data_IF_484032691931
#
_entry.id   IF_484032691931
#
_cell.length_a   1.000
_cell.length_b   1.000
_cell.length_c   1.000
_cell.angle_alpha   90.00
_cell.angle_beta   90.00
_cell.angle_gamma   90.00
#
_symmetry.space_group_name_H-M   'P 1'
#
loop_
_entity.id
_entity.type
_entity.pdbx_description
1 polymer ?
#
# COMPACT_ATOMS: atom_id res chain seq x y z
N UNK A 1 1.83 18.73 1.31
CA UNK A 1 2.10 18.84 -0.52
C UNK A 1 3.57 19.24 -0.56
N UNK A 2 4.40 17.90 -1.25
CA UNK A 2 6.47 18.37 -1.22
C UNK A 2 6.57 19.37 -2.19
N UNK A 3 6.99 20.61 -1.92
CA UNK A 3 7.48 21.72 -1.99
C UNK A 3 8.57 21.68 -2.72
N UNK A 4 9.37 20.78 -2.35
CA UNK A 4 10.91 20.88 -2.92
C UNK A 4 11.26 20.00 -4.05
N UNK A 5 11.88 20.65 -4.53
CA UNK A 5 12.56 19.67 -6.09
C UNK A 5 13.50 18.65 -5.72
N UNK A 6 13.17 17.78 -6.51
CA UNK A 6 13.79 16.45 -6.49
C UNK A 6 12.90 15.23 -6.35
N UNK A 7 13.24 14.27 -6.67
CA UNK A 7 12.36 12.82 -6.59
C UNK A 7 12.53 11.83 -5.36
N UNK A 8 13.33 12.70 -4.54
CA UNK A 8 13.61 11.66 -3.29
C UNK A 8 13.76 12.69 -2.54
N UNK A 9 13.33 12.09 -1.03
CA UNK A 9 13.12 12.92 0.16
C UNK A 9 13.38 12.03 1.36
N UNK A 10 13.64 12.67 2.74
CA UNK A 10 13.50 12.20 4.47
C UNK A 10 12.48 12.38 4.82
N UNK A 11 11.56 11.54 5.39
CA UNK A 11 10.93 12.13 6.45
C UNK A 11 11.50 11.39 7.87
N UNK A 12 12.10 12.08 8.60
CA UNK A 12 12.39 12.40 9.95
C UNK A 12 11.38 12.35 11.19
N UNK A 13 11.57 11.34 11.81
CA UNK A 13 10.60 10.65 12.71
C UNK A 13 11.57 10.33 14.37
N UNK A 14 10.78 10.94 15.51
CA UNK A 14 11.90 10.32 16.73
C UNK A 14 11.13 9.27 17.12
N UNK A 15 12.17 8.41 17.64
CA UNK A 15 11.99 6.98 18.41
C UNK A 15 11.06 7.32 19.57
N UNK A 16 10.15 6.46 20.14
CA UNK A 16 9.57 6.30 20.90
C UNK A 16 10.71 6.23 22.00
N UNK A 17 10.46 7.05 23.54
CA UNK A 17 11.16 7.07 24.61
C UNK A 17 11.09 5.39 25.15
N UNK A 18 11.71 4.47 24.68
CA UNK A 18 11.70 3.15 25.26
C UNK A 18 11.23 3.03 27.09
N UNK A 19 11.04 2.14 27.71
CA UNK A 19 11.37 1.83 28.71
C UNK A 19 12.23 1.43 29.60
N UNK A 20 13.37 2.14 29.68
CA UNK A 20 14.46 2.41 30.78
C UNK A 20 14.16 2.22 31.56
N UNK A 21 14.52 1.71 32.40
CA UNK A 21 14.91 2.07 34.43
C UNK A 21 14.72 3.40 34.89
N UNK A 22 14.15 3.64 35.97
CA UNK A 22 13.67 5.17 36.13
C UNK A 22 15.04 5.57 36.74
N UNK A 23 15.57 6.76 36.83
CA UNK A 23 16.32 7.06 38.22
C UNK A 23 15.88 6.96 39.59
N UNK A 24 16.64 6.48 40.39
CA UNK A 24 15.85 6.32 41.83
C UNK A 24 16.69 7.21 43.19
N UNK A 25 16.30 8.36 43.09
CA UNK A 25 16.62 9.34 43.92
C UNK A 25 17.16 9.01 45.48
N UNK A 26 18.28 9.83 45.69
CA UNK A 26 18.94 9.25 47.04
C UNK A 26 19.29 10.82 47.89
N UNK A 27 19.70 11.11 48.91
CA UNK A 27 20.39 11.97 49.18
C UNK A 27 21.92 12.36 49.33
N UNK A 28 22.24 11.69 48.44
CA UNK A 28 24.08 11.44 48.26
C UNK A 28 24.58 12.54 46.99
N UNK A 29 24.37 13.91 47.63
CA UNK A 29 25.11 15.04 46.80
C UNK A 29 26.02 15.02 45.72
N UNK A 30 26.81 13.84 45.60
CA UNK A 30 27.63 13.23 44.37
C UNK A 30 27.05 12.47 43.60
N UNK A 31 25.59 11.52 43.61
CA UNK A 31 24.95 11.14 42.57
C UNK A 31 24.20 11.86 42.01
N UNK A 32 24.77 11.16 40.63
CA UNK A 32 23.99 12.30 39.21
C UNK A 32 22.88 11.24 38.67
N UNK A 33 21.90 11.66 38.28
CA UNK A 33 20.77 10.97 37.49
C UNK A 33 21.66 11.24 35.87
N UNK A 34 21.62 9.89 34.96
CA UNK A 34 21.60 9.38 34.28
C UNK A 34 20.50 9.96 33.01
N UNK A 35 20.79 10.57 31.91
CA UNK A 35 19.47 11.24 31.17
C UNK A 35 19.91 10.36 29.93
N UNK A 36 18.61 10.02 29.53
CA UNK A 36 18.52 8.99 28.04
C UNK A 36 18.45 10.27 27.14
N UNK A 37 18.55 9.71 26.05
CA UNK A 37 18.33 10.63 24.56
C UNK A 37 17.19 9.95 23.40
N UNK A 38 16.74 11.22 23.33
CA UNK A 38 15.63 10.67 22.21
C UNK A 38 16.51 10.46 20.65
N UNK A 39 16.58 8.85 19.86
CA UNK A 39 16.96 9.47 18.72
C UNK A 39 16.07 9.64 17.55
N UNK A 40 16.89 9.92 16.66
CA UNK A 40 15.88 10.58 15.63
C UNK A 40 16.23 9.45 14.72
N UNK A 41 15.07 9.03 13.85
CA UNK A 41 15.17 8.16 12.58
C UNK A 41 15.02 8.93 11.58
N UNK A 42 15.57 8.54 10.29
CA UNK A 42 15.36 8.85 8.99
C UNK A 42 14.55 8.13 8.05
N UNK A 43 13.86 8.13 7.28
CA UNK A 43 12.86 7.05 6.47
C UNK A 43 13.20 8.16 4.90
N UNK A 44 13.80 7.35 4.06
CA UNK A 44 13.83 7.81 2.61
C UNK A 44 13.02 7.59 1.84
N UNK A 45 12.28 8.16 1.11
CA UNK A 45 10.98 8.05 0.36
C UNK A 45 11.45 8.32 -0.98
N UNK A 46 10.83 7.96 -1.99
CA UNK A 46 11.11 8.12 -3.32
C UNK A 46 9.47 8.50 -4.37
N UNK A 47 9.40 10.22 -4.74
CA UNK A 47 8.27 10.35 -6.09
C UNK A 47 7.83 9.82 -6.77
N UNK A 48 6.97 9.43 -7.30
CA UNK A 48 6.69 8.51 -8.51
C UNK A 48 6.09 10.18 -9.72
N UNK A 49 6.87 10.24 -10.65
CA UNK A 49 6.58 11.60 -11.85
C UNK A 49 5.54 10.52 -12.56
N UNK A 50 4.48 10.22 -12.92
CA UNK A 50 3.79 9.16 -13.41
C UNK A 50 3.09 10.58 -14.99
N UNK A 51 3.18 9.93 -15.87
CA UNK A 51 2.66 10.43 -16.81
C UNK A 51 1.62 9.19 -17.88
N UNK A 52 0.59 9.74 -18.35
CA UNK A 52 -0.31 8.86 -19.13
C UNK A 52 -0.96 9.77 -20.20
N UNK A 53 -0.78 9.61 -21.41
CA UNK A 53 -1.74 9.93 -23.01
C UNK A 53 -2.65 8.85 -23.36
N UNK A 54 -3.85 9.44 -23.88
CA UNK A 54 -4.98 8.86 -24.48
C UNK A 54 -5.11 9.62 -26.14
N UNK A 55 -5.01 8.83 -27.54
CA UNK A 55 -6.03 9.71 -28.14
C UNK A 55 -7.05 9.44 -29.01
N UNK A 56 -7.73 10.67 -29.97
CA UNK A 56 -8.45 10.25 -30.45
C UNK A 56 -8.45 10.53 -31.98
N UNK A 57 -9.03 10.15 -33.06
CA UNK A 57 -8.83 10.51 -34.08
C UNK A 57 -10.38 11.17 -34.77
N UNK A 58 -10.26 12.26 -35.21
CA UNK A 58 -11.52 13.19 -35.91
C UNK A 58 -12.82 12.09 -36.28
N UNK A 59 -11.86 11.64 -37.32
CA UNK A 59 -12.44 10.80 -38.21
C UNK A 59 -13.42 9.70 -37.59
N UNK A 60 -12.82 8.92 -36.40
CA UNK A 60 -14.07 8.10 -35.85
C UNK A 60 -14.62 8.83 -34.63
N UNK A 61 -14.33 10.10 -34.55
CA UNK A 61 -15.62 11.25 -33.73
C UNK A 61 -17.08 11.42 -35.06
N UNK A 62 -16.35 11.76 -35.84
CA UNK A 62 -17.48 11.64 -36.81
C UNK A 62 -18.36 10.86 -37.50
N UNK A 63 -17.31 9.67 -37.25
CA UNK A 63 -18.21 8.12 -37.52
C UNK A 63 -19.28 7.93 -36.44
N UNK A 64 -18.74 7.97 -35.57
CA UNK A 64 -19.67 7.41 -33.97
C UNK A 64 -20.77 8.36 -33.75
N UNK A 65 -20.80 9.57 -34.11
CA UNK A 65 -21.21 10.74 -33.67
C UNK A 65 -21.07 10.63 -32.28
N UNK A 66 -20.19 10.27 -31.70
CA UNK A 66 -20.31 10.48 -30.02
C UNK A 66 -18.45 11.35 -29.74
N UNK A 67 -19.09 11.83 -28.06
CA UNK A 67 -17.45 11.98 -27.92
C UNK A 67 -16.09 11.62 -27.34
N UNK A 68 -15.32 11.21 -27.86
CA UNK A 68 -14.26 9.65 -27.80
C UNK A 68 -13.58 10.91 -26.08
N UNK A 69 -13.48 12.44 -26.53
CA UNK A 69 -12.33 12.82 -25.51
C UNK A 69 -13.05 13.23 -24.45
N UNK A 70 -14.52 13.67 -24.66
CA UNK A 70 -15.08 13.20 -23.31
C UNK A 70 -14.99 12.03 -22.58
N UNK A 71 -15.63 11.16 -23.24
CA UNK A 71 -15.56 9.95 -22.23
C UNK A 71 -13.97 9.26 -21.68
N UNK A 72 -13.04 10.02 -22.40
CA UNK A 72 -11.65 10.25 -21.82
C UNK A 72 -11.85 10.81 -20.75
N UNK A 73 -11.87 11.75 -20.66
CA UNK A 73 -11.94 13.20 -19.55
C UNK A 73 -12.33 12.58 -18.20
N UNK A 74 -13.57 11.98 -18.52
CA UNK A 74 -14.59 11.12 -17.90
C UNK A 74 -13.65 10.26 -17.00
N UNK A 75 -12.88 9.42 -17.67
CA UNK A 75 -12.44 8.20 -16.99
C UNK A 75 -10.60 9.06 -15.92
N UNK A 76 -10.36 9.57 -16.71
CA UNK A 76 -8.73 9.81 -16.24
C UNK A 76 -8.76 9.63 -14.51
N UNK A 77 -9.95 10.24 -13.76
CA UNK A 77 -9.82 10.02 -12.47
C UNK A 77 -9.86 8.71 -11.69
N UNK A 78 -10.40 8.04 -12.80
CA UNK A 78 -10.59 6.39 -11.54
C UNK A 78 -9.45 5.95 -12.78
N UNK A 79 -9.13 6.25 -13.64
CA UNK A 79 -7.89 5.46 -13.95
C UNK A 79 -6.47 5.74 -13.13
N UNK A 80 -6.39 7.16 -12.72
CA UNK A 80 -5.06 7.16 -11.13
C UNK A 80 -5.76 6.75 -9.97
N UNK A 81 -7.08 6.70 -9.59
CA UNK A 81 -7.43 6.03 -8.49
C UNK A 81 -6.66 4.87 -8.84
N UNK A 82 -7.26 3.86 -9.71
CA UNK A 82 -6.90 2.66 -9.40
C UNK A 82 -4.99 2.71 -9.85
N UNK A 83 -4.26 3.34 -10.35
CA UNK A 83 -3.15 3.37 -10.73
C UNK A 83 -2.45 3.56 -9.42
N UNK A 84 -3.11 4.49 -8.25
CA UNK A 84 -2.15 4.78 -6.95
C UNK A 84 -2.88 3.42 -5.92
N UNK A 85 -3.88 3.15 -6.47
CA UNK A 85 -4.12 1.80 -5.21
C UNK A 85 -3.08 0.71 -5.55
N UNK A 86 -2.89 0.59 -7.23
CA UNK A 86 -1.91 -0.85 -7.75
C UNK A 86 -0.28 -0.33 -6.78
N UNK A 87 -0.15 1.11 -7.04
CA UNK A 87 1.30 1.91 -6.29
C UNK A 87 1.71 0.77 -5.04
N UNK A 88 0.07 1.67 -4.14
CA UNK A 88 0.11 1.16 -2.93
C UNK A 88 0.57 -0.26 -2.62
N UNK A 89 -0.64 -1.20 -2.70
CA UNK A 89 -0.14 -2.40 -2.73
C UNK A 89 0.54 -3.24 -3.18
N UNK A 90 1.90 -2.79 -4.55
CA UNK A 90 3.20 -2.97 -4.06
C UNK A 90 4.50 -2.65 -3.50
N UNK A 91 3.94 -1.51 -2.94
CA UNK A 91 4.78 -0.85 -2.11
C UNK A 91 4.48 -2.14 -1.11
N UNK A 92 3.13 -2.45 -0.36
CA UNK A 92 2.82 -3.47 0.42
C UNK A 92 3.59 -4.95 0.59
N UNK A 93 3.66 -5.33 -0.45
CA UNK A 93 4.57 -6.27 -0.96
C UNK A 93 5.98 -6.08 -0.87
N UNK A 94 6.81 -4.86 -1.46
CA UNK A 94 7.99 -4.84 -1.27
C UNK A 94 8.43 -5.07 0.02
N UNK A 95 7.51 -4.06 1.08
CA UNK A 95 8.03 -4.38 2.42
C UNK A 95 7.72 -5.87 2.99
N UNK A 96 6.62 -6.51 2.55
CA UNK A 96 6.59 -7.95 3.01
C UNK A 96 7.83 -8.63 2.26
N UNK A 97 8.35 -7.94 1.10
CA UNK A 97 8.88 -8.94 0.73
C UNK A 97 10.94 -8.90 1.48
N UNK A 98 10.67 -7.71 1.99
CA UNK A 98 12.19 -7.11 2.52
C UNK A 98 11.68 -8.27 4.25
N UNK A 99 10.59 -7.86 4.83
CA UNK A 99 10.49 -8.39 6.12
C UNK A 99 10.87 -9.90 5.69
N UNK A 100 9.90 -10.51 5.05
CA UNK A 100 10.65 -11.98 4.88
C UNK A 100 12.35 -12.41 4.92
N UNK A 101 12.94 -11.58 3.95
CA UNK A 101 14.09 -11.09 3.23
C UNK A 101 15.37 -10.89 4.76
N UNK A 102 14.77 -10.05 5.47
CA UNK A 102 15.70 -9.61 6.08
C UNK A 102 15.39 -9.27 7.90
N UNK A 103 14.00 -9.51 8.28
CA UNK A 103 13.65 -9.46 9.14
C UNK A 103 12.87 -11.05 9.63
N UNK A 104 13.16 -11.93 9.53
CA UNK A 104 12.44 -13.16 9.33
C UNK A 104 11.27 -13.26 9.15
N UNK A 105 10.51 -12.59 8.79
CA UNK A 105 8.99 -12.85 8.49
C UNK A 105 8.40 -12.46 9.84
N UNK A 106 8.63 -11.56 11.14
CA UNK A 106 8.22 -11.04 11.85
C UNK A 106 6.88 -10.55 11.88
N UNK A 107 6.47 -10.03 10.69
CA UNK A 107 5.09 -9.42 9.83
C UNK A 107 4.12 -10.36 9.77
N UNK A 108 4.83 -11.24 9.03
CA UNK A 108 4.05 -12.29 8.46
C UNK A 108 3.13 -13.58 8.99
N UNK A 109 1.82 -13.65 8.71
CA UNK A 109 1.41 -14.98 9.61
C UNK A 109 1.07 -15.65 7.97
N UNK A 110 1.83 -17.08 8.01
CA UNK A 110 1.61 -17.71 6.54
C UNK A 110 0.99 -19.08 7.22
N UNK A 111 -0.33 -19.42 6.57
CA UNK A 111 -0.69 -20.88 6.85
C UNK A 111 -1.41 -21.37 5.15
N UNK A 112 -0.42 -20.46 4.29
CA UNK A 112 -0.49 -20.88 3.15
C UNK A 112 0.23 -22.09 2.54
N UNK A 113 0.48 -23.07 1.77
CA UNK A 113 1.14 -24.27 1.55
C UNK A 113 1.13 -24.07 -0.10
N UNK A 114 1.88 -25.15 -1.28
CA UNK A 114 1.63 -25.34 -2.35
C UNK A 114 1.51 -27.04 -1.97
N UNK A 115 1.08 -27.51 -1.01
CA UNK A 115 0.83 -28.75 -1.41
C UNK A 115 -0.07 -29.41 -2.58
N UNK A 116 0.11 -30.51 -3.23
CA UNK A 116 -1.28 -31.06 -4.33
C UNK A 116 -2.05 -31.65 -3.52
N UNK A 117 -3.14 -31.28 -3.67
CA UNK A 117 -4.31 -31.84 -3.51
C UNK A 117 -5.30 -30.50 -2.83
N UNK A 118 -6.87 -30.89 -2.35
CA UNK A 118 -7.43 -29.61 -1.77
C UNK A 118 -7.07 -28.86 -0.49
N UNK A 119 -7.45 -27.84 -0.85
CA UNK A 119 -6.90 -26.65 0.25
C UNK A 119 -7.64 -27.26 1.53
N UNK A 120 -7.08 -27.71 2.54
CA UNK A 120 -7.75 -27.70 3.91
C UNK A 120 -8.33 -26.78 4.58
N UNK A 121 -9.09 -26.61 5.53
CA UNK A 121 -9.40 -25.67 6.54
C UNK A 121 -8.31 -24.57 7.49
N UNK A 122 -7.45 -25.60 7.81
CA UNK A 122 -6.14 -24.75 8.08
C UNK A 122 -5.18 -23.95 7.32
N UNK A 123 -5.55 -24.21 6.19
CA UNK A 123 -4.77 -23.65 5.15
C UNK A 123 -5.49 -22.06 4.69
N UNK A 124 -6.90 -22.24 5.04
CA UNK A 124 -7.83 -20.76 4.85
C UNK A 124 -7.98 -19.78 6.08
N UNK A 125 -8.19 -18.66 5.15
CA UNK A 125 -8.66 -17.80 6.36
C UNK A 125 -9.36 -18.04 7.25
N UNK A 126 -9.23 -18.00 8.69
CA UNK A 126 -9.79 -18.05 10.11
C UNK A 126 -9.74 -17.13 11.08
N UNK A 127 -10.39 -16.90 12.19
CA UNK A 127 -10.33 -16.41 12.68
C UNK A 127 -9.08 -16.04 14.09
N UNK A 128 -8.62 -17.51 14.02
CA UNK A 128 -7.09 -17.69 14.61
C UNK A 128 -6.20 -16.59 14.13
N UNK A 129 -5.82 -17.18 12.63
CA UNK A 129 -5.05 -16.91 11.66
C UNK A 129 -4.90 -15.28 12.06
N UNK A 130 -5.78 -14.49 11.61
CA UNK A 130 -6.11 -12.96 11.90
C UNK A 130 -6.00 -12.75 13.10
N UNK A 131 -6.04 -13.36 14.38
CA UNK A 131 -5.90 -13.21 15.84
C UNK A 131 -3.92 -13.06 15.87
N UNK A 132 -3.37 -13.75 15.26
CA UNK A 132 -2.37 -14.37 15.34
C UNK A 132 -1.19 -13.39 14.14
N UNK A 133 -1.53 -12.93 13.44
CA UNK A 133 -1.27 -11.81 12.15
C UNK A 133 -1.05 -10.89 13.15
N UNK A 134 -2.40 -10.67 14.23
CA UNK A 134 -2.91 -9.28 15.43
C UNK A 134 -1.86 -9.42 16.09
N UNK A 135 -1.48 -10.20 16.74
CA UNK A 135 -0.41 -11.06 18.01
C UNK A 135 1.06 -10.26 17.85
N UNK A 136 1.74 -10.66 16.01
CA UNK A 136 2.69 -10.06 15.78
C UNK A 136 3.54 -8.48 16.01
N UNK A 137 2.18 -7.71 16.87
CA UNK A 137 2.33 -6.14 17.28
C UNK A 137 2.32 -6.09 18.74
N UNK A 138 2.36 -7.46 19.18
CA UNK A 138 1.92 -7.24 20.98
C UNK A 138 1.37 -6.63 21.14
N UNK A 139 1.88 -5.73 22.54
CA UNK A 139 0.58 -4.76 23.09
C UNK A 139 -0.09 -3.59 22.04
N UNK A 140 0.63 -3.37 21.10
CA UNK A 140 0.25 -2.26 20.24
C UNK A 140 -1.16 -2.96 19.42
N UNK A 141 -0.81 -4.12 19.46
CA UNK A 141 -1.73 -4.87 18.34
C UNK A 141 -3.20 -4.08 18.21
N UNK A 142 -3.93 -3.03 19.00
CA UNK A 142 -5.33 -2.08 19.14
C UNK A 142 -4.95 -0.98 17.96
N UNK A 143 -3.98 -1.16 17.51
CA UNK A 143 -3.28 -0.15 16.55
C UNK A 143 -3.94 -0.11 14.89
N UNK A 144 -4.04 -1.27 14.75
CA UNK A 144 -4.91 -2.19 13.55
C UNK A 144 -6.44 -2.06 13.26
N UNK A 145 -6.99 -1.30 12.10
CA UNK A 145 -8.24 -1.18 12.27
C UNK A 145 -8.97 -1.43 11.03
N UNK A 146 -8.45 -2.02 10.00
CA UNK A 146 -9.08 -2.62 8.63
C UNK A 146 -7.76 -3.84 8.07
N UNK A 147 -8.38 -4.26 6.97
CA UNK A 147 -8.03 -5.77 6.48
C UNK A 147 -8.26 -5.28 4.84
N UNK A 148 -7.55 -5.40 4.17
CA UNK A 148 -7.90 -5.60 2.80
C UNK A 148 -7.39 -7.16 2.75
N UNK A 149 -8.43 -7.78 1.07
CA UNK A 149 -8.06 -8.61 0.65
C UNK A 149 -9.01 -8.92 -0.44
N UNK A 150 -8.49 -9.93 -1.09
CA UNK A 150 -8.57 -10.35 -2.46
C UNK A 150 -10.67 -10.73 -3.18
N UNK A 151 -11.15 -10.45 -3.15
CA UNK A 151 -12.74 -10.96 -3.38
C UNK A 151 -13.15 -12.19 -3.36
N UNK A 152 -12.13 -13.30 -4.16
CA UNK A 152 -12.14 -14.59 -3.13
C UNK A 152 -12.72 -15.05 -1.95
N UNK A 153 -11.49 -14.75 -1.35
CA UNK A 153 -11.28 -14.15 0.57
C UNK A 153 -12.61 -14.40 1.06
N UNK A 154 -13.06 -12.61 0.69
CA UNK A 154 -13.84 -12.02 0.80
C UNK A 154 -15.64 -12.87 0.97
N UNK A 155 -15.29 -13.17 -0.34
CA UNK A 155 -16.88 -14.27 -0.66
C UNK A 155 -16.76 -14.94 0.26
N UNK A 156 -15.49 -15.42 0.46
CA UNK A 156 -15.59 -17.12 1.11
C UNK A 156 -16.04 -16.84 2.81
N UNK A 157 -15.83 -15.35 3.68
CA UNK A 157 -16.18 -15.22 4.18
C UNK A 157 -17.88 -15.08 4.55
N UNK A 158 -18.05 -14.67 3.27
CA UNK A 158 -19.70 -14.38 3.76
C UNK A 158 -20.45 -15.25 3.02
N UNK A 159 -20.08 -16.75 2.62
CA UNK A 159 -20.59 -18.08 2.29
C UNK A 159 -20.71 -18.59 4.27
N UNK A 160 -19.75 -17.87 4.87
CA UNK A 160 -19.51 -18.75 5.93
C UNK A 160 -20.12 -17.64 7.08
N UNK A 161 -21.04 -16.81 6.89
CA UNK A 161 -21.66 -15.93 7.55
C UNK A 161 -20.98 -14.80 8.81
N UNK A 162 -19.48 -14.90 8.16
CA UNK A 162 -18.32 -14.09 9.19
C UNK A 162 -18.30 -12.41 8.88
N UNK A 163 -18.97 -12.12 7.79
CA UNK A 163 -18.74 -10.63 7.59
C UNK A 163 -19.82 -10.05 8.28
N UNK A 164 -19.77 -9.46 9.35
CA UNK A 164 -20.72 -8.38 9.72
C UNK A 164 -21.03 -7.32 9.37
N UNK A 165 -22.16 -6.13 8.60
CA UNK A 165 -22.72 -5.13 8.08
C UNK A 165 -22.78 -4.05 9.28
N UNK A 166 -21.96 -3.13 9.46
CA UNK A 166 -22.87 -1.87 10.27
C UNK A 166 -23.07 -0.70 9.29
N UNK A 167 -24.15 -0.46 9.58
CA UNK A 167 -24.95 0.69 8.73
C UNK A 167 -24.25 2.23 9.16
N UNK A 168 -23.68 2.95 8.60
CA UNK A 168 -23.43 4.00 8.54
C UNK A 168 -24.54 4.92 9.62
N UNK A 169 -24.57 6.04 9.84
CA UNK A 169 -24.67 6.59 11.02
C UNK A 169 -25.87 7.21 10.47
N UNK A 170 -26.60 7.72 8.39
CA UNK A 170 -27.75 7.75 8.40
C UNK A 170 -28.45 6.53 7.21
N UNK A 171 -27.53 5.20 7.67
CA UNK A 171 -28.27 3.66 7.41
C UNK A 171 -28.16 3.57 5.81
N UNK A 172 -27.86 4.52 5.18
CA UNK A 172 -26.99 4.23 3.83
C UNK A 172 -25.95 3.74 3.09
N UNK A 173 -25.28 3.50 3.44
CA UNK A 173 -23.80 2.50 3.61
C UNK A 173 -23.97 1.04 4.76
N UNK A 174 -23.62 0.41 4.10
CA UNK A 174 -23.63 -0.59 5.08
C UNK A 174 -21.72 -0.95 4.98
N UNK A 175 -21.23 -0.79 5.99
CA UNK A 175 -19.66 -1.44 5.89
C UNK A 175 -19.54 -2.53 6.50
N UNK A 176 -18.73 -3.36 5.13
CA UNK A 176 -18.32 -4.63 5.95
C UNK A 176 -17.25 -4.62 6.65
N UNK A 177 -17.47 -5.90 7.81
CA UNK A 177 -16.27 -5.96 8.94
C UNK A 177 -16.35 -7.29 9.07
N UNK A 178 -14.99 -7.58 9.38
CA UNK A 178 -14.72 -9.03 10.09
C UNK A 178 -13.75 -8.82 11.34
N UNK A 179 -14.27 -9.90 12.29
CA UNK A 179 -13.51 -9.46 13.58
C UNK A 179 -13.23 -7.97 14.01
N UNK A 180 -14.07 -7.17 14.01
CA UNK A 180 -13.87 -5.64 14.09
C UNK A 180 -13.21 -4.67 12.93
N UNK A 181 -12.41 -5.00 11.90
CA UNK A 181 -11.73 -4.75 10.81
C UNK A 181 -12.66 -4.35 10.20
N UNK A 182 -12.42 -3.23 9.77
CA UNK A 182 -13.20 -2.58 7.98
C UNK A 182 -12.50 -3.43 7.11
N UNK A 183 -13.40 -4.18 6.50
CA UNK A 183 -12.80 -4.98 5.16
C UNK A 183 -12.76 -3.79 4.17
N UNK A 184 -12.08 -4.11 3.05
CA UNK A 184 -11.55 -3.66 2.34
C UNK A 184 -11.19 -4.80 1.12
N UNK A 185 -12.64 -4.90 0.37
CA UNK A 185 -12.30 -5.84 -0.93
C UNK A 185 -11.28 -5.07 -1.87
N UNK A 186 -10.72 -5.72 -2.82
CA UNK A 186 -9.85 -5.65 -3.94
C UNK A 186 -9.11 -6.22 -4.83
N UNK A 187 -9.28 -6.15 -5.97
CA UNK A 187 -9.08 -7.89 -6.65
C UNK A 187 -7.68 -7.34 -7.13
N UNK A 188 -6.76 -6.31 -7.29
CA UNK A 188 -5.40 -6.05 -7.52
C UNK A 188 -4.58 -6.27 -6.06
N UNK A 189 -5.12 -7.26 -5.06
CA UNK A 189 -4.78 -7.83 -4.03
C UNK A 189 -3.88 -9.02 -4.39
N UNK A 190 -2.66 -9.71 -3.74
CA UNK A 190 -2.02 -10.38 -4.84
C UNK A 190 -2.65 -11.71 -4.74
N UNK A 191 -2.80 -12.61 -5.56
CA UNK A 191 -3.02 -14.05 -5.96
C UNK A 191 -1.75 -14.62 -6.85
N UNK A 192 -0.83 -15.48 -5.60
CA UNK A 192 -0.01 -15.90 -6.48
C UNK A 192 0.22 -17.37 -6.87
N UNK A 193 -0.25 -18.00 -7.99
CA UNK A 193 -0.40 -19.26 -8.55
C UNK A 193 0.90 -19.89 -8.29
N UNK A 194 1.08 -21.06 -7.19
CA UNK A 194 2.44 -21.72 -7.22
C UNK A 194 2.00 -23.02 -8.19
N UNK A 195 2.55 -23.86 -7.83
CA UNK A 195 2.47 -24.97 -8.61
C UNK A 195 1.77 -25.96 -8.42
N UNK A 196 1.07 -25.92 -7.25
CA UNK A 196 -0.55 -26.41 -7.08
C UNK A 196 -2.01 -25.91 -6.75
N UNK A 197 -1.68 -24.73 -5.70
CA UNK A 197 -2.20 -23.67 -5.14
C UNK A 197 -1.77 -22.13 -5.70
N UNK A 198 -3.28 -21.34 -5.05
CA UNK A 198 -2.93 -19.91 -5.20
C UNK A 198 -2.74 -19.85 -3.76
N UNK A 199 -1.86 -19.00 -3.55
CA UNK A 199 -1.51 -17.99 -2.25
C UNK A 199 -2.18 -16.39 -2.28
N UNK A 200 -3.22 -16.35 -1.57
CA UNK A 200 -3.61 -14.91 -1.58
C UNK A 200 -2.98 -14.24 0.11
N UNK A 201 -2.29 -12.69 -0.40
CA UNK A 201 -1.89 -12.03 0.47
C UNK A 201 -3.07 -10.93 0.84
N UNK A 202 -3.35 -11.34 2.67
CA UNK A 202 -4.29 -10.12 2.99
C UNK A 202 -3.10 -9.04 3.54
N UNK A 203 -3.68 -7.60 3.88
CA UNK A 203 -2.66 -7.01 4.65
C UNK A 203 -3.44 -5.95 5.58
N UNK A 204 -3.15 -6.19 6.80
CA UNK A 204 -3.56 -5.41 8.24
C UNK A 204 -3.43 -3.87 8.40
N UNK A 205 -3.81 -3.08 8.07
CA UNK A 205 -3.77 -1.96 7.97
C UNK A 205 -3.89 -1.29 9.47
N UNK A 206 -2.78 -0.15 10.40
CA UNK A 206 -3.51 0.31 11.38
C UNK A 206 -3.25 2.07 10.70
N UNK A 207 -3.99 2.62 12.17
CA UNK A 207 -4.09 4.13 11.70
C UNK A 207 -2.64 4.66 11.40
N UNK A 208 -2.37 5.98 10.60
CA UNK A 208 -1.13 6.09 9.75
C UNK A 208 -0.28 4.87 9.33
N UNK A 209 -0.74 3.64 9.25
CA UNK A 209 0.37 2.98 8.44
C UNK A 209 0.96 3.46 6.85
N UNK A 210 0.26 4.20 6.16
CA UNK A 210 0.76 4.83 4.64
C UNK A 210 1.03 5.99 4.37
N UNK A 211 1.52 6.72 4.46
CA UNK A 211 2.61 8.10 4.45
C UNK A 211 1.73 8.26 3.01
N UNK A 212 0.67 9.05 2.04
CA UNK A 212 0.14 9.61 1.41
C UNK A 212 0.76 11.26 0.89
N UNK A 213 1.40 11.74 -0.36
CA UNK A 213 1.58 12.86 -0.59
C UNK A 213 1.51 13.01 -2.08
N UNK A 214 1.22 14.05 -2.40
CA UNK A 214 1.24 14.56 -3.90
C UNK A 214 2.21 16.11 -3.75
N UNK A 215 3.01 15.89 -5.17
CA UNK A 215 3.95 16.35 -5.46
C UNK A 215 3.56 17.74 -6.77
N UNK A 216 4.52 18.91 -6.98
CA UNK A 216 4.22 19.42 -7.73
C UNK A 216 4.29 19.15 -9.31
N UNK A 217 3.24 19.12 -10.34
CA UNK A 217 3.41 19.12 -11.88
C UNK A 217 3.06 19.85 -12.23
N UNK A 218 3.94 20.73 -13.05
CA UNK A 218 3.98 22.16 -13.73
C UNK A 218 2.60 22.10 -15.06
N UNK A 219 2.38 21.08 -15.75
CA UNK A 219 1.55 20.76 -16.17
C UNK A 219 0.82 19.28 -16.11
N UNK A 220 -0.17 19.71 -15.39
CA UNK A 220 -1.09 18.24 -14.90
C UNK A 220 -1.85 17.91 -16.02
N UNK A 221 -2.14 18.43 -17.03
CA UNK A 221 -2.83 17.88 -18.64
C UNK A 221 -2.43 19.27 -19.23
N UNK A 222 -2.10 18.79 -20.88
CA UNK A 222 -2.05 19.32 -21.74
C UNK A 222 -2.74 18.31 -23.11
N UNK A 223 -2.74 19.26 -24.03
CA UNK A 223 -3.81 18.51 -25.23
C UNK A 223 -2.75 18.93 -26.33
N UNK A 224 -2.30 17.81 -27.08
CA UNK A 224 -1.48 17.91 -28.57
C UNK A 224 -2.79 17.53 -29.69
N UNK A 225 -2.15 18.06 -30.81
CA UNK A 225 -2.56 18.16 -32.16
C UNK A 225 -1.60 17.68 -33.52
N UNK A 226 -1.91 16.36 -33.50
CA UNK A 226 -1.68 16.11 -35.15
C UNK A 226 -2.45 16.34 -36.30
N UNK A 227 -2.41 17.45 -37.21
CA UNK A 227 -3.34 17.46 -38.48
C UNK A 227 -2.90 16.29 -39.50
N UNK A 228 -1.34 15.79 -39.22
CA UNK A 228 -1.29 14.77 -40.26
C UNK A 228 -1.31 13.65 -40.18
N UNK A 229 -1.29 13.16 -39.06
CA UNK A 229 -2.15 12.13 -38.40
C UNK A 229 -3.25 11.21 -39.42
N UNK A 230 -3.38 10.31 -39.70
CA UNK A 230 -4.41 9.85 -40.54
C UNK A 230 -4.91 9.79 -41.87
N UNK A 231 -3.33 10.36 -42.36
CA UNK A 231 -3.70 10.90 -43.90
C UNK A 231 -4.21 12.02 -44.06
N UNK A 232 -4.12 13.23 -42.93
CA UNK A 232 -4.95 14.63 -42.60
C UNK A 232 -6.15 14.57 -42.05
N UNK A 233 -6.38 12.86 -41.37
CA UNK A 233 -7.85 13.12 -40.69
C UNK A 233 -7.60 13.80 -39.32
N UNK A 234 -6.62 13.79 -38.86
CA UNK A 234 -6.81 14.71 -37.48
C UNK A 234 -6.16 13.96 -36.55
N UNK A 235 -5.47 13.54 -35.15
CA UNK A 235 -5.58 13.22 -34.23
C UNK A 235 -5.21 14.48 -32.95
N UNK A 236 -6.10 13.96 -31.60
CA UNK A 236 -6.01 15.05 -30.73
C UNK A 236 -5.72 13.88 -29.62
N UNK A 237 -4.04 14.44 -28.91
CA UNK A 237 -3.44 13.18 -27.78
C UNK A 237 -3.71 13.86 -26.91
N UNK A 238 -4.36 13.58 -25.86
CA UNK A 238 -4.75 14.03 -24.28
C UNK A 238 -3.28 13.60 -23.36
N UNK A 239 -2.59 14.50 -22.96
CA UNK A 239 -1.64 14.15 -21.58
C UNK A 239 -2.27 13.81 -20.29
N UNK A 240 -1.98 13.49 -19.71
CA UNK A 240 -2.62 13.90 -17.74
C UNK A 240 -0.90 13.18 -17.68
N UNK A 241 -0.36 13.86 -16.16
CA UNK A 241 0.54 13.40 -15.26
C UNK A 241 0.51 13.83 -14.11
N UNK A 242 1.08 13.17 -13.23
CA UNK A 242 0.74 13.42 -11.99
C UNK A 242 1.99 12.98 -11.34
N UNK A 243 2.15 13.37 -9.90
CA UNK A 243 3.85 12.91 -8.82
C UNK A 243 3.16 12.63 -7.63
N UNK A 244 2.93 11.27 -7.61
CA UNK A 244 2.26 11.14 -6.20
C UNK A 244 3.58 9.75 -5.66
N UNK A 245 2.93 10.08 -4.11
CA UNK A 245 3.48 9.09 -2.88
C UNK A 245 3.28 8.18 -2.48
N UNK A 246 2.90 6.91 -2.23
CA UNK A 246 2.48 6.20 -1.16
C UNK A 246 3.62 5.74 -1.04
N UNK A 247 4.07 5.87 0.57
CA UNK A 247 5.08 5.14 1.28
C UNK A 247 4.69 4.80 2.82
N UNK A 248 4.97 3.40 2.91
CA UNK A 248 4.60 2.59 4.28
C UNK A 248 5.50 3.32 5.23
N UNK A 249 4.82 3.58 6.47
CA UNK A 249 6.04 4.33 7.48
C UNK A 249 6.21 3.26 8.38
N UNK A 250 7.82 3.58 8.66
CA UNK A 250 8.73 2.32 9.34
C UNK A 250 9.34 2.03 8.61
N UNK A 251 10.05 2.29 7.30
CA UNK A 251 10.55 1.53 6.04
C UNK A 251 10.93 2.77 5.85
N UNK A 252 12.44 2.55 4.83
CA UNK A 252 12.96 3.14 4.11
C UNK A 252 13.09 2.86 2.58
N UNK A 253 13.11 3.84 1.64
CA UNK A 253 13.20 3.18 0.52
C UNK A 253 14.33 3.28 -0.03
N UNK A 254 15.30 2.42 -0.52
CA UNK A 254 17.01 2.45 -0.69
C UNK A 254 16.88 3.22 -1.79
N UNK A 255 16.16 2.64 -2.72
CA UNK A 255 16.13 2.63 -4.39
C UNK A 255 17.31 2.14 -4.95
N UNK A 256 17.79 0.67 -4.10
CA UNK A 256 18.79 -0.42 -4.59
C UNK A 256 18.76 -0.19 -5.74
N UNK A 257 17.08 -1.25 -6.80
CA UNK A 257 17.05 -1.74 -7.65
C UNK A 257 16.41 -0.90 -8.52
N UNK A 258 16.63 0.70 -8.64
CA UNK A 258 15.32 1.34 -9.37
C UNK A 258 16.11 1.60 -10.68
N UNK A 259 16.33 1.66 -11.84
CA UNK A 259 16.37 1.52 -13.29
C UNK A 259 16.01 3.41 -13.31
N UNK A 260 15.09 3.69 -13.09
CA UNK A 260 14.46 4.84 -13.75
C UNK A 260 14.45 6.08 -12.61
N UNK A 261 14.34 7.28 -13.36
CA UNK A 261 13.54 8.41 -12.07
C UNK A 261 12.38 7.97 -10.93
N UNK A 262 11.33 6.95 -11.52
CA UNK A 262 10.52 6.76 -10.47
C UNK A 262 10.64 5.07 -10.97
N UNK A 263 10.07 4.84 -9.55
CA UNK A 263 10.13 3.03 -9.35
C UNK A 263 9.08 2.57 -10.01
N UNK A 264 9.05 1.82 -10.63
CA UNK A 264 8.18 1.08 -11.32
C UNK A 264 7.27 0.40 -10.10
N UNK A 265 6.51 -0.35 -11.13
CA UNK A 265 5.32 -1.48 -9.99
C UNK A 265 6.10 -2.79 -9.59
N UNK A 266 7.09 -3.22 -10.41
CA UNK A 266 7.49 -4.56 -10.51
C UNK A 266 8.87 -3.88 -9.71
N UNK A 267 9.58 -2.95 -9.30
CA UNK A 267 10.91 -2.30 -8.73
C UNK A 267 10.10 -2.18 -7.25
N UNK A 268 8.54 -1.37 -6.84
CA UNK A 268 8.17 -1.53 -5.56
C UNK A 268 8.10 -2.68 -5.13
N UNK A 269 7.74 -3.62 -5.79
CA UNK A 269 7.59 -5.12 -4.36
C UNK A 269 9.13 -5.62 -4.34
N UNK A 270 10.07 -4.85 -4.69
CA UNK A 270 11.49 -5.88 -4.44
C UNK A 270 12.25 -5.68 -3.33
N UNK A 271 11.87 -6.72 -2.51
CA UNK A 271 12.94 -6.22 -1.19
C UNK A 271 13.96 -5.65 -1.12
N UNK A 272 14.90 -5.56 -1.79
CA UNK A 272 15.73 -5.25 -1.70
C UNK A 272 15.83 -3.54 -1.90
N UNK A 273 14.64 -2.71 -2.56
CA UNK A 273 14.52 -1.34 -2.20
C UNK A 273 13.72 -0.96 -0.87
N UNK A 274 13.68 -1.81 0.42
CA UNK A 274 12.87 -1.40 1.40
C UNK A 274 14.11 -1.78 2.23
N UNK A 275 13.91 -1.10 3.54
CA UNK A 275 14.39 -1.40 4.75
C UNK A 275 14.37 -0.96 6.18
N UNK A 276 13.60 -1.95 6.61
CA UNK A 276 13.16 -1.36 7.91
C UNK A 276 13.88 -0.73 8.99
N UNK A 277 13.17 0.58 8.87
CA UNK A 277 13.99 1.44 10.56
C UNK A 277 13.15 1.69 11.89
N UNK A 278 12.39 0.86 11.93
CA UNK A 278 11.25 0.71 13.21
C UNK A 278 11.28 -0.24 13.69
N UNK A 279 11.18 -0.28 15.59
CA UNK A 279 10.85 -1.55 15.48
C UNK A 279 9.54 -2.37 15.49
N UNK A 280 9.33 -3.06 14.93
CA UNK A 280 8.14 -4.22 14.80
C UNK A 280 6.89 -3.83 15.31
N UNK A 281 6.51 -3.63 16.45
CA UNK A 281 5.66 -2.83 17.20
C UNK A 281 5.31 -1.04 16.80
N UNK A 282 6.26 -0.66 16.00
CA UNK A 282 5.72 0.74 15.87
C UNK A 282 5.55 0.40 14.58
N UNK A 283 5.53 -0.48 13.46
CA UNK A 283 4.96 -0.16 12.16
C UNK A 283 3.50 -0.98 12.05
N UNK A 284 2.41 -0.36 11.70
CA UNK A 284 0.94 -0.55 11.42
C UNK A 284 0.78 -1.31 10.79
N UNK A 285 1.49 -2.39 10.24
CA UNK A 285 1.36 -3.31 9.24
C UNK A 285 1.35 -4.39 9.66
N UNK A 286 0.72 -6.04 9.64
CA UNK A 286 0.71 -6.79 9.38
C UNK A 286 0.35 -7.73 8.27
N UNK A 287 0.74 -8.66 7.89
CA UNK A 287 0.34 -9.46 6.49
C UNK A 287 0.32 -10.96 7.17
N UNK A 288 -0.79 -11.84 6.29
CA UNK A 288 -1.55 -12.97 6.41
C UNK A 288 -1.46 -13.96 4.95
N UNK A 289 -0.71 -14.91 4.79
CA UNK A 289 -1.28 -15.29 3.47
C UNK A 289 -1.98 -16.97 3.65
N UNK A 290 -2.53 -16.98 2.88
CA UNK A 290 -3.45 -18.48 2.82
C UNK A 290 -4.08 -18.83 1.38
N UNK A 291 -4.40 -20.04 1.45
CA UNK A 291 -4.70 -20.59 0.25
C UNK A 291 -6.45 -20.61 0.26
N UNK A 292 -7.21 -20.42 -0.80
CA UNK A 292 -8.74 -20.60 -1.44
C UNK A 292 -9.12 -22.02 -2.37
#
# INVERSE_FOLDING_TARGET
QIAQGGNTGEITNFAPLGTPEPNYSNDVPGDTSTANKISAEKMSFRLAAQNQSWSTMDLARELALEDPAGAITGRIGEYWATTNERRLIRSCLGVLADNVANDTGDMLKTVATDAAGAVTDAERINASVVLDAKQTMGDHASKLQAIAMHSVIFTRLQKQNLIVYIPDARGEVNIPTYLGYTVIMDDSMPAVAGANRITYTCVLFGSGAIAGASGRVENPSSRDRDEKAGNGGGEETLHSRRSDLFHPLGFSFTSSSVAGQSATLAELALAANWDRVWDRKNVPLAFIQVND
#
